data_IF_877147266273
#
_entry.id   IF_877147266273
#
_cell.length_a   1.000
_cell.length_b   1.000
_cell.length_c   1.000
_cell.angle_alpha   90.00
_cell.angle_beta   90.00
_cell.angle_gamma   90.00
#
_symmetry.space_group_name_H-M   'P 1'
#
loop_
_entity.id
_entity.type
_entity.pdbx_description
1 polymer ?
#
# COMPACT_ATOMS: atom_id res chain seq x y z
N UNK A 1 -6.37 -12.48 30.03
CA UNK A 1 -6.73 -12.66 29.47
C UNK A 1 -7.65 -13.70 29.21
N UNK A 2 -8.92 -14.15 29.05
CA UNK A 2 -9.76 -15.63 29.46
C UNK A 2 -10.11 -16.07 28.19
N UNK A 3 -9.49 -17.74 27.92
CA UNK A 3 -9.80 -17.88 25.89
C UNK A 3 -10.80 -19.00 26.43
N UNK A 4 -11.61 -18.86 25.70
CA UNK A 4 -12.19 -20.68 25.52
C UNK A 4 -12.72 -20.64 24.11
N UNK A 5 -13.65 -21.93 23.41
CA UNK A 5 -13.37 -22.83 22.70
C UNK A 5 -14.86 -23.22 22.53
N UNK A 6 -15.84 -22.63 21.60
CA UNK A 6 -17.18 -22.99 21.14
C UNK A 6 -16.99 -23.63 19.99
N UNK A 7 -17.98 -25.00 19.42
CA UNK A 7 -18.36 -26.07 18.73
C UNK A 7 -19.82 -26.14 18.65
N UNK A 8 -20.27 -25.40 17.54
CA UNK A 8 -21.49 -25.90 16.94
C UNK A 8 -21.69 -26.50 15.22
N UNK A 9 -23.10 -26.54 15.16
CA UNK A 9 -23.22 -27.27 13.72
C UNK A 9 -23.37 -25.78 12.86
N UNK A 10 -23.00 -24.44 13.14
CA UNK A 10 -23.01 -23.54 12.45
C UNK A 10 -22.49 -22.06 13.17
N UNK A 11 -21.72 -21.56 12.59
CA UNK A 11 -20.68 -20.44 13.07
C UNK A 11 -21.58 -19.31 14.12
N UNK A 12 -22.97 -19.25 13.21
CA UNK A 12 -24.01 -18.13 13.86
C UNK A 12 -24.34 -18.81 15.54
N UNK A 13 -24.57 -19.97 15.32
CA UNK A 13 -24.52 -20.71 16.70
C UNK A 13 -23.86 -20.69 17.89
N UNK A 14 -22.25 -21.04 17.00
CA UNK A 14 -21.35 -20.79 18.20
C UNK A 14 -20.79 -19.60 18.30
N UNK A 15 -21.08 -18.49 17.65
CA UNK A 15 -20.87 -17.11 18.05
C UNK A 15 -22.05 -16.70 18.76
N UNK A 16 -23.10 -16.85 18.68
CA UNK A 16 -24.27 -16.97 19.73
C UNK A 16 -24.35 -17.50 21.39
N UNK A 17 -23.65 -18.33 21.32
CA UNK A 17 -23.47 -19.05 22.70
C UNK A 17 -21.69 -18.57 22.84
N UNK A 18 -21.05 -18.05 22.34
CA UNK A 18 -19.82 -17.12 22.69
C UNK A 18 -20.62 -15.91 23.25
N UNK A 19 -21.28 -15.22 22.54
CA UNK A 19 -21.52 -14.10 23.31
C UNK A 19 -21.99 -14.12 24.50
N UNK A 20 -23.46 -15.05 24.83
CA UNK A 20 -24.12 -15.01 26.25
C UNK A 20 -23.17 -15.81 27.15
N UNK A 21 -22.11 -16.33 26.55
CA UNK A 21 -20.99 -16.67 28.07
C UNK A 21 -20.28 -15.70 28.40
N UNK A 22 -19.57 -14.90 27.33
CA UNK A 22 -17.98 -13.87 27.50
C UNK A 22 -18.52 -12.68 27.28
N UNK A 23 -19.86 -12.86 26.51
CA UNK A 23 -20.43 -11.46 26.38
C UNK A 23 -20.11 -10.24 25.30
N UNK A 24 -20.71 -9.30 24.96
CA UNK A 24 -20.44 -8.35 23.67
C UNK A 24 -19.23 -7.92 23.37
N UNK A 25 -18.27 -8.26 24.18
CA UNK A 25 -16.71 -7.58 24.10
C UNK A 25 -15.81 -8.37 23.82
N UNK A 26 -16.25 -9.86 23.71
CA UNK A 26 -15.32 -11.05 23.36
C UNK A 26 -15.06 -11.06 22.02
N UNK A 27 -13.56 -11.09 21.62
CA UNK A 27 -12.93 -11.18 20.49
C UNK A 27 -12.55 -12.16 19.81
N UNK A 28 -13.20 -12.77 18.86
CA UNK A 28 -13.37 -14.07 17.97
C UNK A 28 -11.35 -14.46 17.57
N UNK A 29 -10.63 -15.02 17.96
CA UNK A 29 -9.31 -15.39 17.76
C UNK A 29 -9.19 -16.21 16.85
N UNK A 30 -10.19 -17.00 16.75
CA UNK A 30 -9.82 -18.29 15.34
C UNK A 30 -11.17 -18.61 15.18
N UNK A 31 -11.29 -18.87 14.02
CA UNK A 31 -12.59 -20.17 13.21
C UNK A 31 -11.68 -21.34 12.74
N UNK A 32 -12.39 -22.87 13.36
CA UNK A 32 -11.73 -23.80 12.13
C UNK A 32 -13.24 -24.39 11.79
N UNK A 33 -13.39 -25.07 10.81
CA UNK A 33 -13.88 -26.50 10.50
C UNK A 33 -13.32 -27.62 10.77
N UNK A 34 -14.42 -28.43 11.68
CA UNK A 34 -13.92 -29.53 12.06
C UNK A 34 -14.81 -30.83 11.49
N UNK A 35 -14.37 -31.50 11.14
CA UNK A 35 -15.21 -33.08 10.77
C UNK A 35 -15.27 -33.63 11.79
N UNK A 36 -16.15 -34.10 12.03
CA UNK A 36 -16.48 -34.89 13.43
C UNK A 36 -16.95 -36.48 13.16
N UNK A 37 -16.01 -37.46 13.31
CA UNK A 37 -15.97 -39.00 12.83
C UNK A 37 -16.58 -39.33 13.47
N UNK A 38 -18.02 -39.84 13.25
CA UNK A 38 -18.72 -40.42 13.63
C UNK A 38 -19.59 -41.45 12.43
N UNK A 39 -19.84 -42.51 12.89
CA UNK A 39 -19.61 -44.02 11.79
C UNK A 39 -20.63 -43.65 11.11
N UNK A 40 -21.67 -42.84 10.66
CA UNK A 40 -22.00 -43.01 9.66
C UNK A 40 -22.67 -41.77 9.01
N UNK A 41 -22.31 -40.77 9.71
CA UNK A 41 -22.33 -39.04 9.20
C UNK A 41 -21.55 -37.97 9.22
N UNK A 42 -20.94 -37.73 7.89
CA UNK A 42 -20.17 -36.43 8.01
C UNK A 42 -20.70 -35.27 8.49
N UNK A 43 -20.88 -34.74 10.08
CA UNK A 43 -21.57 -33.81 9.92
C UNK A 43 -20.41 -32.38 10.09
N UNK A 44 -20.37 -31.59 9.37
CA UNK A 44 -19.36 -30.10 9.43
C UNK A 44 -19.65 -29.55 10.78
N UNK A 45 -18.62 -29.21 11.77
CA UNK A 45 -19.02 -28.35 12.87
C UNK A 45 -17.95 -27.54 12.80
N UNK A 46 -18.49 -26.41 13.80
CA UNK A 46 -16.87 -24.82 13.97
C UNK A 46 -16.89 -24.71 15.34
N UNK A 47 -15.87 -24.89 15.05
CA UNK A 47 -15.21 -24.48 16.52
C UNK A 47 -14.55 -22.79 16.61
N UNK A 48 -15.18 -22.44 17.02
CA UNK A 48 -15.04 -20.58 17.38
C UNK A 48 -13.65 -20.74 18.58
N UNK A 49 -12.63 -19.81 18.75
CA UNK A 49 -11.63 -19.79 19.71
C UNK A 49 -12.23 -18.37 20.21
N UNK A 50 -12.70 -17.77 21.27
CA UNK A 50 -12.96 -16.22 21.52
C UNK A 50 -12.23 -15.83 22.94
N UNK A 51 -11.92 -15.19 23.36
CA UNK A 51 -11.22 -14.49 24.77
C UNK A 51 -11.51 -12.69 24.52
N UNK A 52 -11.59 -12.62 26.08
CA UNK A 52 -11.99 -11.57 26.78
C UNK A 52 -11.27 -11.29 27.80
N UNK A 53 -10.30 -9.59 27.46
CA UNK A 53 -9.32 -8.98 28.66
C UNK A 53 -10.23 -9.12 30.02
N UNK A 54 -9.78 -9.84 30.94
CA UNK A 54 -10.65 -9.36 32.12
C UNK A 54 -10.08 -8.16 32.74
N UNK A 55 -10.85 -7.09 32.90
CA UNK A 55 -10.90 -6.22 33.50
C UNK A 55 -11.58 -6.03 35.22
N UNK A 56 -10.53 -6.15 35.78
CA UNK A 56 -11.52 -6.29 37.33
C UNK A 56 -12.48 -5.43 37.58
N UNK A 57 -13.30 -6.35 38.02
CA UNK A 57 -14.56 -6.03 38.60
C UNK A 57 -14.92 -5.36 39.84
N UNK A 58 -15.41 -4.18 39.70
CA UNK A 58 -16.05 -3.92 40.94
C UNK A 58 -17.37 -3.43 40.57
N UNK A 59 -18.38 -4.19 41.28
CA UNK A 59 -19.26 -4.54 41.70
C UNK A 59 -19.93 -2.97 42.41
N UNK A 60 -20.83 -2.56 41.34
CA UNK A 60 -22.26 -1.70 42.48
C UNK A 60 -23.39 -1.31 41.17
N UNK A 61 -24.42 -1.93 41.37
CA UNK A 61 -25.99 -1.81 41.22
C UNK A 61 -26.57 -0.47 40.38
N UNK A 62 -27.30 -0.79 39.54
CA UNK A 62 -28.90 -0.29 39.42
C UNK A 62 -28.89 0.85 38.31
N UNK A 63 -29.81 0.78 37.65
CA UNK A 63 -30.49 1.82 37.30
C UNK A 63 -30.16 3.06 36.21
N UNK A 64 -31.46 2.79 34.85
CA UNK A 64 -31.26 3.97 33.81
C UNK A 64 -30.12 4.36 33.02
N UNK A 65 -30.31 4.01 31.49
CA UNK A 65 -30.11 4.89 30.63
C UNK A 65 -29.99 6.59 30.29
N UNK A 66 -28.70 7.15 30.09
CA UNK A 66 -28.92 7.79 29.19
C UNK A 66 -27.72 8.04 28.15
N UNK A 67 -27.75 8.10 26.62
CA UNK A 67 -26.74 8.25 25.79
C UNK A 67 -25.31 9.28 26.11
N UNK A 68 -24.05 8.81 26.10
CA UNK A 68 -23.03 9.79 26.52
C UNK A 68 -22.67 10.38 24.90
N UNK A 69 -22.79 12.03 25.21
CA UNK A 69 -21.98 12.75 24.30
C UNK A 69 -20.60 12.76 25.14
N UNK A 70 -19.68 11.65 24.05
CA UNK A 70 -18.49 12.51 24.60
C UNK A 70 -17.42 12.11 23.41
N UNK A 71 -17.37 13.33 22.39
CA UNK A 71 -16.76 13.19 20.91
C UNK A 71 -15.02 14.13 20.87
N UNK A 72 -14.59 14.84 22.05
CA UNK A 72 -14.11 16.11 22.03
C UNK A 72 -12.44 14.98 22.35
N UNK A 73 -12.52 14.42 23.31
CA UNK A 73 -11.01 13.96 23.69
C UNK A 73 -10.56 12.95 22.67
N UNK A 74 -11.57 11.94 22.17
CA UNK A 74 -10.96 10.85 21.02
C UNK A 74 -10.58 11.75 20.15
N UNK A 75 -11.23 13.01 19.53
CA UNK A 75 -10.98 13.50 18.27
C UNK A 75 -9.70 14.07 18.60
N UNK A 76 -8.84 14.65 19.65
CA UNK A 76 -7.57 15.15 19.96
C UNK A 76 -6.74 14.49 20.09
N UNK A 77 -7.10 13.23 20.52
CA UNK A 77 -5.60 12.47 20.61
C UNK A 77 -5.77 12.02 19.07
N UNK A 78 -6.78 11.29 18.53
CA UNK A 78 -6.69 11.30 17.23
C UNK A 78 -5.87 12.03 16.26
N UNK A 79 -6.03 13.45 16.78
CA UNK A 79 -5.82 14.98 15.78
C UNK A 79 -3.94 14.62 16.19
N UNK A 80 -3.63 14.47 17.33
CA UNK A 80 -2.12 14.74 17.46
C UNK A 80 -1.10 13.41 17.29
N UNK A 81 -2.10 12.03 16.87
CA UNK A 81 -1.03 10.99 16.43
C UNK A 81 -1.49 11.31 14.98
N UNK A 82 -2.47 11.45 14.03
CA UNK A 82 -2.22 11.98 12.70
C UNK A 82 -1.41 13.48 12.52
N UNK A 83 -1.37 14.25 13.32
CA UNK A 83 -0.08 15.19 13.16
C UNK A 83 1.00 14.31 12.96
N UNK A 84 1.69 13.51 14.54
CA UNK A 84 2.69 13.03 13.77
C UNK A 84 3.15 11.95 12.92
N UNK A 85 2.07 11.67 12.12
CA UNK A 85 1.95 10.94 11.24
C UNK A 85 1.97 11.88 10.07
N UNK A 86 1.30 12.89 9.77
CA UNK A 86 1.77 13.63 8.48
C UNK A 86 2.83 14.11 8.30
N UNK A 87 4.00 14.37 9.55
CA UNK A 87 5.17 14.83 9.77
C UNK A 87 5.99 13.33 9.15
N UNK A 88 5.91 12.43 9.51
CA UNK A 88 6.29 10.69 9.13
C UNK A 88 5.85 10.59 7.27
N UNK A 89 4.89 11.02 6.94
CA UNK A 89 4.64 11.13 5.68
C UNK A 89 4.93 12.14 4.44
N UNK A 90 4.99 13.26 4.57
CA UNK A 90 5.25 14.73 3.96
C UNK A 90 6.89 15.19 4.31
N UNK A 91 8.19 13.92 4.41
CA UNK A 91 9.38 14.73 4.81
C UNK A 91 9.20 16.00 3.76
N UNK A 92 9.08 17.49 4.77
CA UNK A 92 9.41 18.64 3.73
C UNK A 92 10.78 18.60 3.29
N UNK A 93 11.49 18.65 2.40
CA UNK A 93 13.23 18.64 2.05
C UNK A 93 13.48 19.83 2.79
N UNK A 94 14.46 20.17 3.47
CA UNK A 94 14.94 21.06 4.09
C UNK A 94 15.87 21.18 2.93
N UNK A 95 15.92 22.99 2.79
CA UNK A 95 16.63 23.35 1.43
C UNK A 95 18.56 23.41 1.98
N UNK A 96 19.04 23.04 1.09
CA UNK A 96 20.53 22.72 1.10
C UNK A 96 21.06 23.62 1.93
N UNK A 97 21.88 23.35 2.96
CA UNK A 97 23.06 24.19 4.09
C UNK A 97 23.62 24.61 2.97
N UNK A 98 24.16 26.05 2.69
CA UNK A 98 25.32 26.90 2.06
C UNK A 98 26.48 26.39 2.43
N UNK A 99 27.51 25.27 1.67
CA UNK A 99 28.45 24.77 2.33
C UNK A 99 29.20 26.01 1.74
N UNK A 100 29.90 26.68 3.24
CA UNK A 100 31.33 27.56 2.87
C UNK A 100 32.41 26.75 2.20
N UNK A 101 33.18 26.73 1.18
CA UNK A 101 34.50 26.57 0.16
C UNK A 101 35.55 27.16 1.40
N UNK A 102 36.17 25.73 2.25
CA UNK A 102 37.56 25.78 2.71
C UNK A 102 38.48 25.09 1.55
N UNK A 103 39.13 25.76 0.98
CA UNK A 103 40.30 25.96 0.04
C UNK A 103 41.25 25.41 0.95
N UNK A 104 42.19 23.83 0.57
CA UNK A 104 43.00 23.32 0.70
C UNK A 104 43.70 22.73 -0.16
N UNK A 105 45.39 22.70 0.03
CA UNK A 105 45.81 22.73 -1.62
C UNK A 105 46.13 21.38 -2.09
N UNK A 106 46.39 21.27 -3.46
CA UNK A 106 46.15 19.85 -4.17
C UNK A 106 47.59 19.03 -3.64
N UNK A 107 48.00 18.01 -3.53
CA UNK A 107 49.08 17.10 -3.14
C UNK A 107 49.79 16.51 -4.46
N UNK A 108 51.13 16.49 -5.01
CA UNK A 108 51.22 16.39 -6.54
C UNK A 108 51.18 14.78 -6.94
N UNK A 109 50.90 15.52 -7.72
CA UNK A 109 50.71 13.63 -9.03
C UNK A 109 51.85 12.71 -8.68
N UNK A 110 52.14 11.44 -8.22
CA UNK A 110 52.63 10.77 -8.01
C UNK A 110 52.98 9.13 -8.19
N UNK A 111 52.69 8.27 -8.88
CA UNK A 111 52.52 6.62 -8.37
C UNK A 111 51.57 6.14 -7.43
N UNK A 112 50.23 6.68 -7.56
CA UNK A 112 49.35 5.25 -6.97
C UNK A 112 47.78 5.32 -7.80
N UNK A 113 48.25 5.48 -9.05
CA UNK A 113 47.11 5.02 -10.30
C UNK A 113 46.71 3.78 -10.39
N UNK A 114 48.10 2.69 -10.35
CA UNK A 114 47.47 1.15 -10.59
C UNK A 114 46.71 0.75 -9.53
N UNK A 115 46.76 0.92 -8.27
CA UNK A 115 46.49 0.22 -7.39
C UNK A 115 44.61 0.87 -7.20
N UNK A 116 44.36 2.04 -7.11
CA UNK A 116 43.36 2.47 -7.21
C UNK A 116 42.03 2.44 -8.60
N UNK A 117 42.24 1.83 -9.42
CA UNK A 117 41.67 1.26 -10.48
C UNK A 117 41.43 0.05 -10.58
N UNK A 118 42.27 -0.84 -9.54
CA UNK A 118 42.30 -1.98 -9.28
C UNK A 118 41.25 -2.28 -7.89
N UNK A 119 41.42 -1.33 -7.08
CA UNK A 119 40.33 -1.43 -5.68
C UNK A 119 38.43 -0.84 -6.51
N UNK A 120 38.75 0.10 -7.21
CA UNK A 120 37.32 0.48 -7.94
C UNK A 120 37.05 -0.30 -8.92
N UNK A 121 37.44 -1.15 -9.87
CA UNK A 121 37.12 -2.42 -10.31
C UNK A 121 36.21 -3.46 -9.27
N UNK A 122 36.73 -3.77 -8.39
CA UNK A 122 36.29 -4.71 -6.95
C UNK A 122 35.07 -4.32 -6.83
N UNK A 123 35.06 -2.68 -6.37
CA UNK A 123 33.33 -2.18 -5.72
C UNK A 123 32.74 -2.15 -6.84
N UNK A 124 33.17 -1.97 -8.13
CA UNK A 124 31.85 -1.90 -9.23
C UNK A 124 31.84 -3.16 -9.67
N UNK A 125 32.03 -4.25 -9.35
CA UNK A 125 31.76 -5.49 -9.20
C UNK A 125 31.14 -6.32 -8.41
N UNK A 126 31.50 -5.95 -7.02
CA UNK A 126 30.52 -6.05 -5.56
C UNK A 126 29.30 -5.08 -6.22
N UNK A 127 29.04 -4.03 -6.49
CA UNK A 127 28.02 -2.93 -6.64
C UNK A 127 26.92 -4.07 -7.85
N UNK A 128 27.40 -4.66 -8.57
CA UNK A 128 27.15 -5.20 -9.86
C UNK A 128 26.06 -6.64 -8.85
N UNK A 129 26.96 -6.99 -8.71
CA UNK A 129 26.92 -8.41 -8.02
C UNK A 129 25.21 -8.26 -6.87
N UNK A 130 25.96 -7.13 -5.99
CA UNK A 130 24.27 -6.39 -5.18
C UNK A 130 23.24 -6.22 -6.04
N UNK A 131 23.64 -5.45 -7.08
CA UNK A 131 22.25 -5.33 -7.83
C UNK A 131 21.45 -6.80 -8.65
N UNK A 132 22.34 -7.41 -9.38
CA UNK A 132 21.77 -8.73 -9.85
C UNK A 132 21.20 -9.41 -8.49
N UNK A 133 21.46 -9.50 -7.21
CA UNK A 133 21.14 -10.11 -5.94
C UNK A 133 20.00 -9.74 -5.73
N UNK A 134 19.65 -7.96 -6.34
CA UNK A 134 18.44 -7.44 -5.65
C UNK A 134 17.29 -7.72 -6.78
N UNK A 135 17.98 -8.10 -8.05
CA UNK A 135 16.97 -8.71 -9.25
C UNK A 135 16.46 -7.21 -10.01
N UNK A 136 17.68 -6.52 -9.78
CA UNK A 136 17.64 -5.35 -10.81
C UNK A 136 18.09 -6.42 -12.33
N UNK A 137 17.30 -5.71 -13.26
CA UNK A 137 17.26 -6.13 -14.39
C UNK A 137 18.98 -5.14 -14.98
N UNK A 138 19.46 -6.13 -16.17
CA UNK A 138 20.68 -5.86 -17.05
C UNK A 138 21.18 -4.70 -17.42
N UNK A 139 19.87 -4.05 -18.40
CA UNK A 139 19.95 -2.97 -19.19
C UNK A 139 20.01 -1.53 -17.96
N UNK A 140 18.95 -2.03 -16.75
CA UNK A 140 18.78 -0.84 -15.69
C UNK A 140 20.32 -1.05 -15.09
N UNK A 141 21.09 -1.96 -14.31
CA UNK A 141 22.28 -2.40 -14.30
C UNK A 141 23.28 -1.41 -15.26
N UNK A 142 23.50 -1.49 -16.28
CA UNK A 142 24.31 -1.18 -17.23
C UNK A 142 24.42 0.26 -17.50
N UNK A 143 22.89 0.75 -17.27
CA UNK A 143 23.08 2.37 -17.29
C UNK A 143 23.10 3.01 -16.09
N UNK A 144 23.06 2.62 -14.93
CA UNK A 144 24.13 2.58 -13.41
C UNK A 144 25.52 2.83 -13.96
N UNK A 145 26.17 1.89 -14.12
CA UNK A 145 27.50 1.89 -14.27
C UNK A 145 28.16 2.66 -15.53
N UNK A 146 27.06 2.93 -16.52
CA UNK A 146 27.20 4.10 -17.03
C UNK A 146 27.33 5.40 -16.84
N UNK A 147 26.38 5.93 -15.97
CA UNK A 147 26.19 7.07 -15.14
C UNK A 147 27.46 7.37 -14.34
N UNK A 148 27.98 6.19 -13.33
CA UNK A 148 29.45 5.70 -12.85
C UNK A 148 30.28 6.58 -13.54
N UNK A 149 30.80 5.78 -14.60
CA UNK A 149 31.61 6.28 -15.76
C UNK A 149 32.38 7.28 -15.68
N UNK A 150 30.85 7.87 -15.91
CA UNK A 150 30.72 9.58 -16.41
C UNK A 150 31.54 10.05 -15.27
N UNK A 151 31.31 9.66 -13.87
CA UNK A 151 31.77 10.40 -12.83
C UNK A 151 32.96 10.08 -12.06
N UNK A 152 33.73 9.01 -12.57
CA UNK A 152 35.16 8.28 -12.44
C UNK A 152 35.79 9.20 -11.74
N UNK A 153 36.04 9.83 -12.74
CA UNK A 153 37.19 11.12 -11.47
C UNK A 153 37.16 11.75 -10.13
N UNK A 154 35.90 10.98 -9.85
CA UNK A 154 35.16 11.80 -8.40
C UNK A 154 34.75 10.49 -7.58
N UNK A 155 35.01 9.13 -7.72
CA UNK A 155 34.67 8.30 -7.12
C UNK A 155 35.53 7.66 -6.65
N UNK A 156 35.17 7.16 -5.43
CA UNK A 156 36.09 6.47 -4.46
C UNK A 156 35.57 5.84 -3.34
N UNK A 157 36.27 4.39 -3.10
CA UNK A 157 35.34 3.66 -2.21
C UNK A 157 34.87 4.15 -1.11
N UNK A 158 34.86 5.29 -0.64
CA UNK A 158 34.27 5.86 0.50
C UNK A 158 32.81 6.82 0.27
N UNK A 159 32.38 6.91 -1.05
CA UNK A 159 31.55 7.62 -1.81
C UNK A 159 30.84 6.80 -3.01
N UNK A 160 30.98 6.14 -3.71
CA UNK A 160 30.81 5.44 -4.59
C UNK A 160 29.14 4.50 -4.35
N UNK A 161 28.49 4.35 -2.92
CA UNK A 161 27.46 4.11 -2.84
C UNK A 161 26.81 5.08 -2.86
N UNK A 162 26.94 6.30 -2.51
CA UNK A 162 26.02 7.56 -2.77
C UNK A 162 25.94 7.76 -4.36
N UNK A 163 26.88 7.83 -5.08
CA UNK A 163 26.67 8.04 -6.71
C UNK A 163 25.64 7.14 -6.64
N UNK A 164 25.84 5.58 -6.72
CA UNK A 164 24.65 4.58 -6.87
C UNK A 164 23.33 4.67 -6.36
N UNK A 165 23.31 5.39 -5.40
CA UNK A 165 22.33 5.54 -4.64
C UNK A 165 21.59 6.60 -5.67
N UNK A 166 22.05 7.72 -5.92
CA UNK A 166 21.44 8.52 -6.61
C UNK A 166 21.69 8.80 -7.86
N UNK A 167 22.06 7.78 -8.60
CA UNK A 167 21.99 7.24 -10.23
C UNK A 167 20.52 6.13 -9.89
N UNK A 168 20.39 5.59 -9.06
CA UNK A 168 18.84 4.39 -8.97
C UNK A 168 18.09 5.67 -8.67
N UNK A 169 18.20 6.56 -7.97
CA UNK A 169 17.15 7.58 -7.88
C UNK A 169 16.58 8.20 -8.55
N UNK A 170 17.83 9.03 -9.80
CA UNK A 170 17.46 9.72 -10.73
C UNK A 170 16.39 9.07 -12.02
N UNK A 171 16.49 7.23 -12.13
CA UNK A 171 16.15 6.43 -12.86
C UNK A 171 14.34 6.57 -12.38
N UNK A 172 14.21 6.61 -11.37
CA UNK A 172 12.82 6.47 -10.61
C UNK A 172 11.58 7.42 -10.92
N UNK A 173 10.61 7.54 -11.81
CA UNK A 173 9.89 8.50 -11.87
C UNK A 173 8.70 8.28 -10.69
N UNK A 174 8.58 9.98 -9.66
CA UNK A 174 7.59 9.73 -8.75
C UNK A 174 6.69 10.55 -9.13
N UNK A 175 5.60 10.07 -8.59
CA UNK A 175 4.20 11.58 -8.21
C UNK A 175 3.83 11.96 -6.98
N UNK A 176 3.46 12.72 -7.30
CA UNK A 176 3.06 13.61 -6.09
C UNK A 176 1.13 13.50 -5.61
N UNK A 177 1.20 13.21 -5.04
CA UNK A 177 -0.50 12.72 -4.26
C UNK A 177 -1.47 14.37 -4.10
N UNK A 178 -1.64 14.80 -4.89
CA UNK A 178 -2.22 16.54 -4.99
C UNK A 178 -3.86 16.57 -5.37
N UNK A 179 -4.32 16.33 -3.83
CA UNK A 179 -5.95 16.48 -3.88
C UNK A 179 -6.20 17.81 -3.44
N UNK A 180 -7.43 18.33 -4.41
CA UNK A 180 -7.42 19.82 -4.12
C UNK A 180 -9.13 19.76 -4.12
N UNK A 181 -9.66 21.19 -3.09
CA UNK A 181 -11.19 21.24 -3.57
C UNK A 181 -11.47 21.79 -4.42
N UNK A 182 -12.05 21.12 -5.80
CA UNK A 182 -12.13 21.68 -7.08
C UNK A 182 -13.26 22.56 -7.65
N UNK A 183 -14.40 22.69 -6.78
CA UNK A 183 -15.97 22.30 -6.79
C UNK A 183 -16.46 21.55 -7.50
N UNK A 184 -16.04 20.54 -8.13
CA UNK A 184 -16.58 18.85 -9.00
C UNK A 184 -15.39 18.01 -8.04
N UNK A 185 -15.93 16.61 -8.11
CA UNK A 185 -14.92 15.44 -7.49
C UNK A 185 -14.04 15.50 -8.18
N UNK A 186 -12.91 14.98 -7.86
CA UNK A 186 -11.45 14.64 -8.52
C UNK A 186 -11.80 12.70 -8.62
N UNK A 187 -11.93 11.83 -9.39
CA UNK A 187 -12.31 10.66 -9.45
C UNK A 187 -11.17 10.23 -9.72
N UNK A 188 -10.63 8.61 -8.69
CA UNK A 188 -9.83 7.82 -8.62
C UNK A 188 -9.94 6.67 -8.83
N UNK A 189 -9.87 5.23 -10.01
CA UNK A 189 -9.79 4.00 -9.80
C UNK A 189 -8.77 3.36 -9.76
N UNK A 190 -8.72 2.23 -8.93
CA UNK A 190 -7.53 1.38 -8.65
C UNK A 190 -8.07 0.22 -9.08
N UNK A 191 -7.24 -0.32 -10.06
CA UNK A 191 -6.70 -1.25 -10.64
C UNK A 191 -5.83 -2.53 -10.72
N UNK A 192 -6.30 -4.31 -11.06
CA UNK A 192 -4.79 -4.82 -10.62
C UNK A 192 -4.91 -6.12 -10.39
N UNK A 193 -4.40 -6.97 -10.07
CA UNK A 193 -4.41 -8.28 -10.19
C UNK A 193 -5.22 -8.73 -9.25
N UNK A 194 -5.99 -9.91 -8.72
CA UNK A 194 -6.90 -10.39 -7.48
C UNK A 194 -5.75 -10.53 -6.43
N UNK A 195 -5.98 -10.60 -4.99
CA UNK A 195 -5.29 -10.08 -3.41
C UNK A 195 -3.49 -9.27 -3.94
N UNK A 196 -3.77 -8.27 -4.83
CA UNK A 196 -2.33 -7.34 -4.05
C UNK A 196 -2.95 -6.18 -3.52
N UNK A 197 -4.24 -6.44 -3.02
CA UNK A 197 -4.21 -5.17 -1.97
C UNK A 197 -4.99 -3.52 -1.95
N UNK A 198 -5.88 -3.50 -3.52
CA UNK A 198 -6.79 -3.00 -4.23
C UNK A 198 -7.41 -1.71 -3.66
N UNK A 199 -8.33 -2.94 -2.29
CA UNK A 199 -9.81 -2.52 -0.76
C UNK A 199 -8.71 -2.08 -0.33
N UNK A 200 -7.83 -2.61 0.08
CA UNK A 200 -7.22 -2.03 1.49
C UNK A 200 -6.19 -0.78 0.78
N UNK A 201 -5.81 -0.69 -0.25
CA UNK A 201 -5.14 0.81 -0.75
C UNK A 201 -6.09 2.02 -0.73
N UNK A 202 -7.19 1.14 -1.26
CA UNK A 202 -8.53 2.79 -1.34
C UNK A 202 -8.94 2.79 0.38
N UNK A 203 -9.27 1.59 1.03
CA UNK A 203 -9.54 2.37 2.78
C UNK A 203 -8.22 3.38 3.12
N UNK A 204 -7.16 3.21 2.87
CA UNK A 204 -5.97 3.79 3.03
C UNK A 204 -5.88 5.18 2.91
N UNK A 205 -6.03 5.06 1.71
CA UNK A 205 -6.04 6.55 0.56
C UNK A 205 -7.19 7.57 0.94
N UNK A 206 -8.79 6.65 1.69
CA UNK A 206 -9.53 7.57 1.58
C UNK A 206 -9.46 8.27 3.33
N UNK A 207 -9.12 7.81 4.08
CA UNK A 207 -8.46 7.87 5.42
C UNK A 207 -7.62 8.92 5.69
N UNK A 208 -6.69 8.87 4.47
CA UNK A 208 -5.68 9.89 4.29
C UNK A 208 -6.26 11.31 3.27
N UNK A 209 -7.43 11.05 2.53
CA UNK A 209 -7.84 12.28 1.92
C UNK A 209 -8.74 12.96 3.15
N UNK A 210 -9.61 12.16 4.12
CA UNK A 210 -10.40 12.67 4.88
C UNK A 210 -10.13 13.31 5.71
N UNK A 211 -9.10 12.70 6.51
CA UNK A 211 -8.39 13.42 7.53
C UNK A 211 -7.12 14.29 7.81
N UNK A 212 -6.11 14.25 6.96
CA UNK A 212 -4.99 14.65 6.30
C UNK A 212 -5.47 15.95 5.17
N UNK A 213 -6.55 15.53 4.06
CA UNK A 213 -6.28 16.65 3.31
C UNK A 213 -8.13 17.50 3.68
N UNK A 214 -8.46 16.60 4.66
CA UNK A 214 -10.11 17.63 5.17
C UNK A 214 -10.87 17.53 3.96
N UNK A 215 -11.06 16.36 3.09
CA UNK A 215 -11.58 16.35 1.91
C UNK A 215 -12.88 15.40 2.29
N UNK A 216 -13.86 15.95 1.38
CA UNK A 216 -14.64 15.07 1.61
C UNK A 216 -15.09 13.41 0.58
N UNK A 217 -15.24 12.44 1.03
CA UNK A 217 -14.90 11.09 0.35
C UNK A 217 -16.08 10.36 0.38
N UNK A 218 -16.02 9.89 -0.86
CA UNK A 218 -17.08 9.01 -1.37
C UNK A 218 -16.19 7.36 -1.93
N UNK A 219 -16.95 6.75 -1.68
CA UNK A 219 -16.01 5.35 -2.34
C UNK A 219 -17.68 4.88 -2.74
N UNK A 220 -17.11 4.34 -4.46
CA UNK A 220 -17.83 3.61 -5.19
C UNK A 220 -17.37 1.99 -5.23
N UNK A 221 -17.67 0.63 -5.13
CA UNK A 221 -17.12 -0.65 -5.10
C UNK A 221 -17.81 -1.34 -6.29
N UNK A 222 -17.02 -1.90 -7.67
CA UNK A 222 -17.88 -2.54 -8.35
C UNK A 222 -17.14 -3.62 -8.71
N UNK A 223 -16.49 -3.92 -6.96
CA UNK A 223 -15.74 -5.71 -6.86
C UNK A 223 -17.48 -6.22 -6.30
N UNK A 224 -18.49 -6.91 -7.22
CA UNK A 224 -19.20 -7.66 -6.50
C UNK A 224 -19.36 -9.03 -6.83
N UNK A 225 -18.19 -9.54 -7.36
CA UNK A 225 -18.03 -10.95 -7.51
C UNK A 225 -17.25 -11.45 -6.12
N UNK A 226 -16.41 -10.74 -5.50
CA UNK A 226 -15.54 -11.49 -4.13
C UNK A 226 -16.78 -11.63 -3.20
N UNK A 227 -17.03 -12.98 -2.83
CA UNK A 227 -18.04 -12.69 -1.48
C UNK A 227 -17.09 -12.08 0.06
N UNK A 228 -17.63 -11.34 0.49
CA UNK A 228 -17.22 -10.47 1.55
C UNK A 228 -16.53 -9.29 1.42
N UNK A 229 -16.26 -9.06 0.19
CA UNK A 229 -15.03 -7.75 -0.19
C UNK A 229 -16.60 -6.57 0.33
N UNK A 230 -17.67 -6.76 -0.40
CA UNK A 230 -18.24 -5.42 -0.23
C UNK A 230 -18.84 -5.30 1.41
N UNK A 231 -18.92 -6.11 2.39
CA UNK A 231 -18.81 -6.45 3.59
C UNK A 231 -18.17 -5.44 4.15
N UNK A 232 -16.75 -5.72 4.20
CA UNK A 232 -15.51 -5.56 4.50
C UNK A 232 -15.39 -3.91 4.11
N UNK A 233 -16.05 -3.59 3.02
CA UNK A 233 -15.65 -2.04 2.77
C UNK A 233 -16.42 -1.49 2.95
N UNK A 234 -18.07 -2.29 3.37
CA UNK A 234 -19.05 -1.49 4.33
C UNK A 234 -18.90 -1.27 5.76
N UNK A 235 -17.94 -2.21 6.14
CA UNK A 235 -17.74 -2.11 7.85
C UNK A 235 -16.65 -0.56 7.73
N UNK A 236 -15.45 -0.55 7.13
CA UNK A 236 -14.34 0.37 6.75
C UNK A 236 -15.43 1.64 6.57
N UNK A 237 -16.14 1.40 5.68
CA UNK A 237 -16.92 2.94 5.95
C UNK A 237 -17.93 3.46 6.40
N UNK A 238 -18.36 2.83 7.46
CA UNK A 238 -18.99 2.90 8.72
C UNK A 238 -17.87 3.54 9.75
N UNK A 239 -17.27 2.69 10.00
CA UNK A 239 -16.41 3.28 11.43
C UNK A 239 -15.29 4.21 10.88
N UNK A 240 -15.39 4.53 9.41
CA UNK A 240 -14.72 5.73 9.10
C UNK A 240 -15.40 7.12 8.66
N UNK A 241 -16.68 6.73 9.00
CA UNK A 241 -17.64 7.54 8.14
C UNK A 241 -17.93 8.41 7.02
N UNK A 242 -17.47 7.54 6.09
CA UNK A 242 -17.11 7.66 4.54
C UNK A 242 -18.35 7.13 3.89
N UNK A 243 -18.52 7.47 2.55
CA UNK A 243 -20.03 7.01 2.28
C UNK A 243 -19.42 6.08 0.86
N UNK A 244 -20.48 5.23 1.21
CA UNK A 244 -19.91 4.45 -0.01
C UNK A 244 -21.42 3.66 -0.41
N UNK A 245 -21.06 3.34 -2.05
CA UNK A 245 -22.02 3.00 -3.16
C UNK A 245 -21.59 1.93 -3.53
N UNK A 246 -22.78 1.26 -3.81
CA UNK A 246 -22.19 -0.55 -4.71
C UNK A 246 -22.67 -0.49 -6.81
N UNK A 247 -21.82 -0.55 -7.39
CA UNK A 247 -21.99 -0.79 -8.43
C UNK A 247 -22.00 -2.13 -8.87
N UNK A 248 -23.60 -2.60 -9.33
CA UNK A 248 -23.36 -3.70 -10.06
C UNK A 248 -23.48 -4.27 -11.79
N UNK A 249 -23.84 -2.96 -12.24
CA UNK A 249 -23.87 -2.77 -13.40
C UNK A 249 -22.80 -1.39 -14.11
N UNK A 250 -22.67 -1.54 -15.13
CA UNK A 250 -21.55 -0.27 -15.46
C UNK A 250 -22.90 0.67 -15.77
N UNK A 251 -24.12 0.57 -16.39
CA UNK A 251 -25.06 1.32 -16.25
C UNK A 251 -25.61 2.23 -15.36
N UNK A 252 -24.97 2.09 -14.14
CA UNK A 252 -25.50 2.30 -12.97
C UNK A 252 -24.27 3.69 -12.23
N UNK A 253 -22.86 3.16 -12.64
CA UNK A 253 -22.04 4.42 -12.49
C UNK A 253 -22.18 5.93 -13.27
N UNK A 254 -22.84 6.28 -14.11
CA UNK A 254 -22.97 7.74 -14.42
C UNK A 254 -24.03 8.55 -12.84
N UNK A 255 -24.85 7.23 -12.34
CA UNK A 255 -26.10 7.79 -11.22
C UNK A 255 -25.20 7.77 -10.05
N UNK A 256 -24.42 7.16 -9.89
CA UNK A 256 -23.60 6.93 -8.30
C UNK A 256 -22.90 8.20 -8.60
N UNK A 257 -21.96 8.45 -9.32
CA UNK A 257 -21.37 9.84 -9.52
C UNK A 257 -21.86 10.89 -9.58
N UNK A 258 -22.86 10.96 -10.00
CA UNK A 258 -23.95 12.25 -10.17
C UNK A 258 -24.50 12.32 -8.80
N UNK A 259 -24.63 11.17 -7.96
CA UNK A 259 -24.94 11.15 -6.31
C UNK A 259 -24.18 11.99 -5.41
N UNK A 260 -22.43 11.55 -6.14
CA UNK A 260 -21.42 12.02 -5.11
C UNK A 260 -20.71 13.29 -5.95
N UNK A 261 -21.48 14.06 -6.46
CA UNK A 261 -20.91 15.40 -6.99
C UNK A 261 -20.41 16.56 -6.56
N UNK A 262 -21.12 16.15 -5.14
CA UNK A 262 -20.44 17.97 -3.74
C UNK A 262 -19.62 16.90 -3.02
N UNK A 263 -18.54 15.92 -3.40
CA UNK A 263 -17.97 14.83 -2.78
C UNK A 263 -16.46 15.84 -3.71
N UNK A 264 -15.36 15.79 -2.75
CA UNK A 264 -14.13 16.38 -3.09
C UNK A 264 -13.23 15.33 -4.07
N UNK A 265 -13.18 13.90 -3.83
CA UNK A 265 -12.32 13.17 -3.96
C UNK A 265 -14.08 11.87 -4.03
N UNK A 266 -13.29 11.13 -5.15
CA UNK A 266 -14.35 9.72 -5.68
C UNK A 266 -13.48 8.56 -5.82
N UNK A 267 -12.69 7.33 -4.78
CA UNK A 267 -12.05 6.23 -4.81
C UNK A 267 -13.72 5.28 -5.67
N UNK A 268 -12.56 4.67 -6.97
CA UNK A 268 -13.32 3.51 -7.22
C UNK A 268 -12.20 2.20 -7.24
N UNK A 269 -13.58 1.31 -6.24
CA UNK A 269 -12.94 -0.06 -6.25
C UNK A 269 -13.40 -0.96 -7.27
N UNK A 270 -12.28 -1.38 -7.82
CA UNK A 270 -12.61 -2.78 -9.11
C UNK A 270 -12.40 -4.08 -8.59
N UNK A 271 -13.43 -4.80 -9.23
CA UNK A 271 -12.68 -6.27 -9.34
C UNK A 271 -11.40 -6.39 -9.52
N UNK A 272 -10.66 -7.37 -8.43
CA UNK A 272 -9.18 -8.19 -8.90
C UNK A 272 -9.71 -9.23 -9.61
N UNK A 273 -8.94 -8.65 -11.01
CA UNK A 273 -9.24 -9.73 -12.05
C UNK A 273 -7.18 -9.83 -13.23
N UNK A 274 -7.54 -11.48 -13.28
CA UNK A 274 -6.13 -12.29 -13.76
C UNK A 274 -6.15 -11.37 -15.11
N UNK A 275 -4.05 -11.23 -15.14
CA UNK A 275 -3.63 -10.40 -16.93
C UNK A 275 -3.96 -11.57 -17.79
N UNK A 276 -4.72 -12.84 -17.60
CA UNK A 276 -4.53 -13.94 -18.32
C UNK A 276 -6.30 -14.02 -18.70
N UNK A 277 -7.08 -12.94 -18.34
CA UNK A 277 -8.71 -13.13 -18.70
C UNK A 277 -8.74 -11.46 -19.38
N UNK A 278 -8.47 -11.71 -20.79
CA UNK A 278 -9.15 -10.77 -21.72
C UNK A 278 -10.59 -10.22 -21.35
N UNK A 279 -11.40 -11.48 -21.23
CA UNK A 279 -13.10 -10.87 -21.05
C UNK A 279 -13.12 -10.49 -19.65
N UNK A 280 -12.35 -10.94 -18.57
CA UNK A 280 -12.63 -9.89 -17.07
C UNK A 280 -11.86 -8.78 -17.00
N UNK A 281 -11.10 -8.32 -17.76
CA UNK A 281 -10.74 -7.05 -17.78
C UNK A 281 -11.51 -6.26 -18.73
N UNK A 282 -12.06 -6.89 -20.04
CA UNK A 282 -13.00 -6.06 -20.63
C UNK A 282 -14.20 -5.63 -19.90
N UNK A 283 -15.08 -6.71 -18.69
CA UNK A 283 -15.96 -6.49 -18.03
C UNK A 283 -15.67 -5.36 -16.98
N UNK A 284 -14.44 -5.15 -16.15
CA UNK A 284 -13.76 -4.18 -15.00
C UNK A 284 -14.14 -2.94 -16.18
N UNK A 285 -13.23 -3.16 -17.49
CA UNK A 285 -13.19 -1.86 -18.21
C UNK A 285 -14.97 -0.84 -18.59
N UNK A 286 -15.72 -1.52 -18.74
CA UNK A 286 -16.61 -1.31 -18.81
C UNK A 286 -17.58 -0.36 -18.27
N UNK A 287 -17.25 -1.16 -16.74
CA UNK A 287 -17.67 0.17 -15.65
C UNK A 287 -16.52 1.25 -15.37
N UNK A 288 -15.38 1.38 -15.71
CA UNK A 288 -14.48 2.62 -16.16
C UNK A 288 -15.13 3.43 -17.05
N UNK A 289 -15.01 2.96 -18.16
CA UNK A 289 -15.67 3.39 -19.38
C UNK A 289 -17.15 4.35 -19.14
N UNK A 290 -17.77 3.93 -18.75
CA UNK A 290 -19.00 4.28 -18.24
C UNK A 290 -18.68 5.44 -17.30
N UNK A 291 -18.20 5.96 -17.36
CA UNK A 291 -17.57 7.56 -16.24
C UNK A 291 -16.46 7.95 -16.58
N UNK A 292 -16.12 9.43 -16.09
CA UNK A 292 -14.91 10.03 -16.87
C UNK A 292 -14.36 9.89 -15.37
N UNK A 293 -13.01 8.95 -15.22
CA UNK A 293 -12.01 8.86 -14.54
C UNK A 293 -10.91 10.01 -14.53
N UNK A 294 -10.54 10.90 -13.75
CA UNK A 294 -9.77 12.18 -13.61
C UNK A 294 -8.29 10.60 -13.71
N UNK A 295 -8.16 9.98 -12.86
CA UNK A 295 -6.74 9.08 -12.62
C UNK A 295 -7.33 7.66 -12.58
N UNK A 296 -6.11 6.84 -12.65
CA UNK A 296 -6.40 5.15 -12.75
C UNK A 296 -4.70 5.18 -11.97
N UNK A 297 -4.73 4.05 -11.12
CA UNK A 297 -3.62 3.58 -10.33
C UNK A 297 -3.25 1.76 -10.70
N UNK A 298 -2.41 1.96 -10.95
CA UNK A 298 -2.40 0.18 -11.15
C UNK A 298 -1.45 0.11 -9.73
N UNK A 299 -2.88 -1.47 -9.21
CA UNK A 299 -1.89 -1.93 -7.87
C UNK A 299 -0.78 -3.10 -8.02
N UNK A 300 0.09 -3.62 -7.79
CA UNK A 300 0.88 -4.19 -8.14
C UNK A 300 1.73 -4.56 -6.52
N UNK A 301 1.84 -6.34 -6.52
CA UNK A 301 2.29 -6.66 -5.10
C UNK A 301 3.88 -6.78 -5.40
N UNK A 302 5.19 -6.38 -4.88
CA UNK A 302 6.42 -6.36 -4.99
C UNK A 302 6.62 -8.09 -4.47
N UNK A 303 5.93 -9.01 -4.13
CA UNK A 303 6.31 -10.11 -4.01
C UNK A 303 6.33 -10.74 -5.35
N UNK A 304 5.69 -10.34 -6.36
CA UNK A 304 5.94 -10.82 -7.67
C UNK A 304 7.16 -10.95 -8.76
N UNK A 305 7.28 -11.76 -9.33
CA UNK A 305 8.64 -11.59 -10.26
C UNK A 305 8.62 -10.68 -11.02
N UNK A 306 9.81 -10.12 -11.58
CA UNK A 306 9.54 -8.83 -13.00
C UNK A 306 8.92 -9.59 -14.00
N UNK A 307 9.19 -10.53 -14.28
CA UNK A 307 8.18 -10.98 -15.47
C UNK A 307 6.70 -10.98 -15.11
N UNK A 308 6.03 -12.24 -14.25
CA UNK A 308 5.03 -11.58 -14.10
C UNK A 308 4.10 -10.28 -13.76
N UNK A 309 5.05 -9.20 -13.26
CA UNK A 309 4.75 -7.57 -13.28
C UNK A 309 5.01 -7.51 -14.52
N UNK A 310 5.73 -7.55 -15.13
CA UNK A 310 5.74 -6.96 -16.69
C UNK A 310 4.37 -7.22 -17.76
N UNK A 311 4.10 -8.88 -17.68
CA UNK A 311 2.78 -9.13 -17.91
C UNK A 311 1.66 -8.20 -17.40
N UNK A 312 1.44 -8.23 -16.20
CA UNK A 312 0.21 -7.66 -15.53
C UNK A 312 0.53 -6.14 -16.10
N UNK A 313 1.35 -5.51 -16.17
CA UNK A 313 1.65 -3.98 -16.28
C UNK A 313 1.10 -3.96 -17.52
N UNK A 314 1.56 -4.84 -18.55
CA UNK A 314 1.32 -4.57 -20.57
C UNK A 314 0.07 -4.67 -20.36
N UNK A 315 -1.06 -5.90 -19.68
CA UNK A 315 -2.31 -6.50 -20.06
C UNK A 315 -3.01 -5.16 -19.43
N UNK A 316 -2.65 -4.59 -18.42
CA UNK A 316 -3.38 -3.59 -17.72
C UNK A 316 -3.54 -1.96 -18.54
N UNK A 317 -2.72 -1.94 -19.19
CA UNK A 317 -2.57 -0.54 -20.07
C UNK A 317 -3.59 -0.46 -20.78
N UNK A 318 -5.00 -1.57 -21.25
CA UNK A 318 -6.03 -1.39 -21.53
C UNK A 318 -6.83 -0.29 -20.57
N UNK A 319 -6.61 0.34 -19.34
CA UNK A 319 -7.12 0.72 -18.69
C UNK A 319 -6.55 2.19 -18.27
N UNK A 320 -5.19 2.63 -18.83
CA UNK A 320 -4.88 3.86 -19.51
C UNK A 320 -4.36 4.97 -17.77
N UNK A 321 -4.12 3.55 -17.06
CA UNK A 321 -3.55 3.70 -15.80
C UNK A 321 -2.19 5.07 -16.11
N UNK A 322 -1.90 5.63 -14.84
CA UNK A 322 -1.25 6.94 -14.92
C UNK A 322 0.06 6.99 -14.20
N UNK A 323 -0.13 6.09 -13.08
CA UNK A 323 0.72 5.82 -11.68
C UNK A 323 0.27 4.49 -10.99
N UNK A 324 1.50 3.83 -10.11
CA UNK A 324 1.91 2.49 -9.95
C UNK A 324 1.76 2.80 -8.02
N UNK A 325 1.23 1.94 -7.73
CA UNK A 325 1.42 1.70 -6.53
C UNK A 325 2.00 0.27 -6.44
N UNK A 326 2.99 0.26 -5.16
CA UNK A 326 3.45 -0.88 -4.44
C UNK A 326 3.22 -1.21 -3.23
N UNK A 327 2.52 -2.76 -3.13
CA UNK A 327 2.20 -3.08 -1.99
C UNK A 327 2.38 -4.40 -1.59
N UNK A 328 2.26 -4.89 -0.15
CA UNK A 328 3.44 -5.99 0.45
C UNK A 328 5.02 -5.77 0.38
N UNK A 329 5.21 -4.49 0.47
CA UNK A 329 6.95 -4.18 0.96
C UNK A 329 7.06 -5.17 1.90
N UNK A 330 6.62 -5.51 3.40
CA UNK A 330 6.84 -6.10 3.97
C UNK A 330 7.19 -8.07 4.08
N UNK A 331 6.38 -8.43 2.95
CA UNK A 331 6.35 -9.57 2.72
C UNK A 331 7.52 -10.10 1.60
N UNK A 332 8.19 -8.60 1.10
CA UNK A 332 9.25 -8.93 -0.31
C UNK A 332 10.69 -9.22 -0.07
N UNK A 333 11.19 -10.28 -0.42
CA UNK A 333 12.87 -10.05 0.10
C UNK A 333 13.27 -9.18 -0.92
N UNK A 334 13.47 -8.66 -1.83
CA UNK A 334 13.83 -7.89 -2.48
C UNK A 334 13.22 -7.13 -3.26
N UNK A 335 13.18 -5.72 -3.75
CA UNK A 335 12.44 -4.45 -4.19
C UNK A 335 13.21 -4.06 -5.81
N UNK A 336 14.34 -5.10 -6.02
CA UNK A 336 14.43 -4.42 -7.62
C UNK A 336 13.46 -4.11 -8.97
N UNK A 337 12.36 -5.19 -8.66
CA UNK A 337 10.88 -5.36 -9.36
C UNK A 337 10.11 -4.22 -8.99
N UNK A 338 10.11 -3.03 -8.17
CA UNK A 338 10.00 -1.53 -7.93
C UNK A 338 10.77 -0.98 -9.48
N UNK A 339 11.83 -0.86 -9.01
CA UNK A 339 12.98 0.10 -9.96
C UNK A 339 12.75 -0.58 -11.61
N UNK A 340 12.65 -2.03 -11.82
CA UNK A 340 12.38 -2.59 -13.03
C UNK A 340 10.82 -1.95 -13.91
N UNK A 341 10.10 -2.57 -13.06
CA UNK A 341 8.32 -1.79 -13.67
C UNK A 341 8.47 -0.52 -13.88
N UNK A 342 8.48 0.28 -12.83
CA UNK A 342 8.66 1.63 -13.17
C UNK A 342 9.69 2.19 -14.11
N UNK A 343 10.57 2.03 -14.53
CA UNK A 343 11.34 2.49 -15.39
C UNK A 343 10.91 2.04 -16.88
N UNK A 344 11.10 0.87 -17.07
CA UNK A 344 10.26 -0.45 -18.13
C UNK A 344 9.14 0.32 -18.53
N UNK A 345 8.04 0.70 -18.15
CA UNK A 345 6.89 1.39 -18.28
C UNK A 345 7.10 2.50 -18.53
N UNK A 346 8.11 3.47 -18.07
CA UNK A 346 8.09 4.95 -17.34
C UNK A 346 6.87 5.65 -16.80
N UNK A 347 6.52 5.03 -15.79
CA UNK A 347 5.07 5.18 -15.32
C UNK A 347 5.36 5.75 -13.91
N UNK A 348 4.97 6.56 -13.22
CA UNK A 348 5.54 7.57 -12.26
C UNK A 348 5.12 6.55 -10.96
N UNK A 349 5.90 6.13 -9.79
CA UNK A 349 5.31 5.54 -8.72
C UNK A 349 4.54 6.79 -8.06
N UNK A 350 3.20 6.27 -7.40
CA UNK A 350 2.68 7.58 -5.91
C UNK A 350 2.32 7.07 -4.66
N UNK A 351 2.83 5.71 -4.32
CA UNK A 351 2.34 5.31 -3.02
C UNK A 351 3.51 3.97 -2.93
N UNK A 352 3.90 3.42 -1.71
CA UNK A 352 4.53 2.25 -1.31
C UNK A 352 3.23 2.03 -0.26
N UNK A 353 3.45 0.50 0.23
CA UNK A 353 2.57 -0.09 1.14
C UNK A 353 3.19 -1.30 1.43
N UNK A 354 3.53 -0.89 3.25
CA UNK A 354 4.25 -2.04 3.63
C UNK A 354 4.00 -2.74 5.01
N UNK A 355 2.38 -2.88 5.17
CA UNK A 355 1.49 -3.94 5.80
C UNK A 355 -0.11 -3.86 5.86
N UNK A 356 -0.79 -3.53 6.78
CA UNK A 356 -2.26 -3.45 6.91
C UNK A 356 -2.75 -2.96 7.70
N UNK A 357 -1.86 -2.21 8.44
CA UNK A 357 -2.56 -1.06 9.48
C UNK A 357 -3.25 0.60 8.28
N UNK A 358 -4.19 0.49 8.70
CA UNK A 358 -4.94 1.84 8.11
C UNK A 358 -5.08 2.95 9.07
N UNK A 359 -4.53 4.42 8.51
CA UNK A 359 -3.95 4.41 7.38
C UNK A 359 -2.61 4.14 7.24
N UNK A 360 -1.56 4.01 8.46
CA UNK A 360 -0.43 3.86 8.95
C UNK A 360 0.34 3.50 8.19
N UNK A 361 0.06 1.81 7.10
CA UNK A 361 1.06 1.28 6.48
C UNK A 361 1.02 1.54 4.60
N UNK A 362 0.59 2.82 4.51
CA UNK A 362 1.11 3.43 3.41
C UNK A 362 2.38 4.83 3.30
N UNK A 363 2.75 4.74 2.43
CA UNK A 363 3.79 6.08 2.57
C UNK A 363 3.90 6.70 0.77
N UNK A 364 3.90 7.88 0.74
CA UNK A 364 4.26 8.79 -0.22
C UNK A 364 5.30 8.27 -0.78
N UNK A 365 5.38 7.85 -2.19
CA UNK A 365 6.82 7.87 -2.96
C UNK A 365 8.16 8.48 -3.28
N UNK A 366 9.19 8.24 -2.79
CA UNK A 366 10.40 9.12 -2.54
C UNK A 366 11.09 8.23 -3.24
N UNK A 367 11.74 9.44 -4.22
CA UNK A 367 13.10 8.75 -5.24
C UNK A 367 14.16 8.01 -4.08
N UNK A 368 14.94 8.73 -3.25
CA UNK A 368 15.70 8.05 -2.50
C UNK A 368 15.34 6.89 -1.32
N UNK A 369 14.22 7.25 -1.08
CA UNK A 369 14.22 6.01 -0.11
C UNK A 369 13.36 4.92 -1.19
N UNK A 370 13.05 4.54 -2.19
CA UNK A 370 13.03 3.97 -3.10
C UNK A 370 14.61 3.09 -3.13
N UNK A 371 15.39 4.06 -4.11
CA UNK A 371 16.90 3.89 -4.20
C UNK A 371 17.33 3.19 -3.20
N UNK A 372 16.54 3.51 -1.76
CA UNK A 372 17.88 2.66 -0.25
C UNK A 372 17.12 1.63 -0.42
N UNK A 373 15.96 1.19 -0.65
CA UNK A 373 15.54 -0.41 -0.32
C UNK A 373 15.68 -1.07 -1.91
N UNK A 374 16.14 -0.63 -2.48
CA UNK A 374 16.09 -1.59 -3.77
C UNK A 374 17.64 -1.67 -4.00
N UNK A 375 18.36 -0.71 -3.37
CA UNK A 375 20.13 -0.90 -3.14
C UNK A 375 20.15 -1.96 -2.07
N UNK A 376 19.92 -1.55 -0.79
CA UNK A 376 20.21 -1.88 0.48
C UNK A 376 19.30 -3.21 0.48
N UNK A 377 18.49 -3.44 0.46
CA UNK A 377 17.24 -4.27 0.53
C UNK A 377 16.50 -4.23 2.28
N UNK A 378 16.83 -2.96 2.43
CA UNK A 378 16.30 -2.71 3.75
C UNK A 378 15.42 -1.49 4.22
N UNK A 379 14.42 -1.79 4.99
CA UNK A 379 13.36 -1.20 4.94
C UNK A 379 13.65 -0.15 6.68
N UNK A 380 14.48 0.55 6.63
CA UNK A 380 15.15 1.08 7.80
C UNK A 380 13.49 2.97 7.94
N UNK A 381 13.35 2.88 8.98
CA UNK A 381 12.62 3.72 8.76
C UNK A 381 13.59 5.24 9.49
#
# INVERSE_FOLDING_TARGET
>A
MQIKKYIASTLKEATATMKLELGGEAIILSTRIIEADSKSDRKKMFELTAGVENLAVNQKSSSSLPLPLKGRESQKKLSDELKSISEKIYHKPEAPAKRVASQQPLPQKSKLKEGADSILGNELKEIVDTLVYREVQKPIITSILGQLEKQKSFLHPSNIDSYVLQSIASMIPVKNFELRKKGKPTVISLVGPTGVGKTTCIAKLAVISKILHKLDVGLISSDTYRLGAIDQLKIFSEISNIDLLVAYEPSEMPKLIESFKKKDVIFIDTAGRSQKSLDQLNKTKEFLDAVKVDETYLVLSTTGNSKNLYDVAEKFKLFDYNALIFTKLDEAAVFGNILNVSTNFNTPIIFLSNGQVIPDDIIAADQEFIAKIVYTGKMHK
#
